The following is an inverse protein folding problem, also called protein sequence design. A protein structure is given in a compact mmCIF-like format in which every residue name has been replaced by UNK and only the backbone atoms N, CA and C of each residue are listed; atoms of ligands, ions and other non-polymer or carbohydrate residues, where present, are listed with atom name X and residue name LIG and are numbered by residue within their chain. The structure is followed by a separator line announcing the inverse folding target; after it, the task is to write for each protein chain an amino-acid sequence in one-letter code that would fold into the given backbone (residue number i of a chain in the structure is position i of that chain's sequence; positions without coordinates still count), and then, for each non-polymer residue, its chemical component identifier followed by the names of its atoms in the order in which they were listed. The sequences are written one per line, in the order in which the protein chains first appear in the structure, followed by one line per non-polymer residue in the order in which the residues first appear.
data_IF_396430856796
#
_entry.id   IF_396430856796
#
_cell.length_a   1.000
_cell.length_b   1.000
_cell.length_c   1.000
_cell.angle_alpha   90.00
_cell.angle_beta   90.00
_cell.angle_gamma   90.00
#
_symmetry.space_group_name_H-M   'P 1'
#
loop_
_entity.id
_entity.type
_entity.pdbx_description
1 polymer ?
#
# COMPACT_ATOMS: atom_id res chain seq x y z
N UNK A 1 22.22 19.36 49.93
CA UNK A 1 23.20 19.90 49.24
C UNK A 1 24.42 18.93 49.23
N UNK A 2 24.82 18.82 48.08
CA UNK A 2 26.25 18.64 47.99
C UNK A 2 26.51 17.90 46.20
N UNK A 3 26.56 19.07 45.26
CA UNK A 3 27.08 18.53 44.01
C UNK A 3 28.44 18.50 44.08
N UNK A 4 28.75 17.27 43.72
CA UNK A 4 30.23 17.13 43.48
C UNK A 4 30.59 17.38 41.98
N UNK A 5 31.16 17.68 41.24
CA UNK A 5 31.64 18.21 39.70
C UNK A 5 32.94 17.96 39.16
N UNK A 6 33.03 16.85 39.02
CA UNK A 6 33.86 15.96 38.17
C UNK A 6 33.50 15.73 37.05
N UNK A 7 34.45 16.56 35.91
CA UNK A 7 33.89 16.26 33.96
C UNK A 7 33.39 17.23 33.57
N UNK A 8 33.75 18.83 33.92
CA UNK A 8 34.15 19.91 32.72
C UNK A 8 35.63 20.29 32.91
N UNK A 9 36.21 19.48 32.01
CA UNK A 9 37.50 20.12 30.99
C UNK A 9 38.10 19.34 29.79
N UNK A 10 37.65 19.55 29.16
CA UNK A 10 38.55 19.61 27.63
C UNK A 10 38.05 19.64 26.12
N UNK A 11 37.95 21.38 26.06
CA UNK A 11 37.78 22.08 24.30
C UNK A 11 39.07 22.29 24.50
N UNK A 12 39.53 22.63 23.37
CA UNK A 12 39.09 22.65 22.27
C UNK A 12 40.88 21.87 21.15
N UNK A 13 40.47 21.14 19.97
CA UNK A 13 41.11 21.48 18.48
C UNK A 13 40.92 20.33 17.64
N UNK A 14 40.43 20.68 16.41
CA UNK A 14 40.47 19.90 15.03
C UNK A 14 39.35 20.45 14.05
N UNK A 15 39.77 21.34 13.68
CA UNK A 15 39.01 22.14 12.29
C UNK A 15 39.67 20.74 10.96
N UNK A 16 38.55 20.44 10.40
CA UNK A 16 38.86 19.54 9.20
C UNK A 16 37.27 19.56 8.42
N UNK A 17 37.35 20.72 7.92
CA UNK A 17 36.34 20.84 6.31
C UNK A 17 36.02 19.83 5.60
N UNK A 18 34.65 19.34 5.87
CA UNK A 18 34.22 19.67 3.72
C UNK A 18 33.82 18.08 3.63
N UNK A 19 32.84 17.79 3.71
CA UNK A 19 31.56 17.08 2.75
C UNK A 19 30.15 16.92 3.29
N UNK A 20 29.78 17.90 3.22
CA UNK A 20 28.30 18.18 3.41
C UNK A 20 27.24 17.53 2.11
N UNK A 21 27.59 16.26 2.60
CA UNK A 21 26.15 15.75 1.59
C UNK A 21 24.85 15.77 1.93
N UNK A 22 24.39 16.99 1.34
CA UNK A 22 23.20 17.18 1.36
C UNK A 22 22.31 16.27 0.55
N UNK A 23 21.92 15.57 1.33
CA UNK A 23 20.50 14.48 0.71
C UNK A 23 19.60 14.90 0.61
N UNK A 24 19.40 15.61 -0.60
CA UNK A 24 17.70 16.17 -1.70
C UNK A 24 16.98 15.09 -1.02
N UNK A 25 16.02 14.69 -0.49
CA UNK A 25 14.86 14.29 -0.48
C UNK A 25 14.06 14.45 -1.87
N UNK A 26 14.68 13.95 -2.96
CA UNK A 26 13.77 13.95 -4.03
C UNK A 26 12.84 13.12 -4.33
N UNK A 27 11.74 13.55 -3.69
CA UNK A 27 10.63 12.93 -3.93
C UNK A 27 9.98 13.06 -5.20
N UNK A 28 10.36 11.82 -5.76
CA UNK A 28 9.91 11.97 -7.67
C UNK A 28 8.44 11.21 -7.21
N UNK A 29 7.78 11.93 -7.22
CA UNK A 29 6.02 11.98 -7.09
C UNK A 29 6.41 12.44 -8.64
N UNK A 30 6.09 11.13 -9.41
CA UNK A 30 5.50 10.78 -10.79
C UNK A 30 4.66 11.98 -11.56
N UNK A 31 4.93 12.95 -11.73
CA UNK A 31 3.98 13.92 -11.82
C UNK A 31 3.25 14.00 -13.30
N UNK A 32 3.60 13.09 -14.30
CA UNK A 32 2.78 12.55 -15.23
C UNK A 32 1.63 11.76 -15.22
N UNK A 33 0.76 11.65 -13.84
CA UNK A 33 -0.53 10.76 -14.00
C UNK A 33 -1.69 11.57 -14.03
N UNK A 34 -2.00 12.93 -13.12
CA UNK A 34 -2.88 14.42 -13.25
C UNK A 34 -3.33 15.12 -14.50
N UNK A 35 -3.08 14.83 -15.56
CA UNK A 35 -3.21 15.87 -17.03
C UNK A 35 -4.64 15.29 -17.60
N UNK A 36 -4.81 14.22 -17.41
CA UNK A 36 -6.23 14.20 -18.25
C UNK A 36 -7.52 13.74 -17.38
N UNK A 37 -8.07 15.11 -16.41
CA UNK A 37 -9.31 14.52 -16.01
C UNK A 37 -9.83 15.78 -15.64
N UNK A 38 -9.63 17.08 -16.64
CA UNK A 38 -10.02 18.23 -16.49
C UNK A 38 -11.06 18.58 -18.04
N UNK A 39 -10.75 17.80 -19.06
CA UNK A 39 -10.97 17.85 -20.20
C UNK A 39 -12.39 16.74 -20.89
N UNK A 40 -13.28 16.80 -19.77
CA UNK A 40 -14.27 15.96 -20.47
C UNK A 40 -15.94 16.09 -19.62
N UNK A 41 -16.40 17.52 -19.29
CA UNK A 41 -17.40 17.68 -19.21
C UNK A 41 -18.35 18.77 -19.76
N UNK A 42 -18.60 18.17 -21.08
CA UNK A 42 -19.12 18.60 -21.84
C UNK A 42 -19.78 18.27 -23.46
N UNK A 43 -20.17 17.00 -23.17
CA UNK A 43 -20.89 15.78 -23.65
C UNK A 43 -22.10 16.11 -22.92
N UNK A 44 -22.85 16.84 -23.17
CA UNK A 44 -24.69 16.77 -22.41
C UNK A 44 -25.02 15.81 -24.06
N UNK A 45 -25.74 14.83 -23.85
CA UNK A 45 -26.82 14.37 -24.82
C UNK A 45 -25.49 12.75 -25.14
N UNK A 46 -25.61 11.77 -23.90
CA UNK A 46 -25.77 10.39 -24.02
C UNK A 46 -27.18 9.88 -23.64
N UNK A 47 -27.78 8.69 -24.71
CA UNK A 47 -28.54 7.72 -24.11
C UNK A 47 -28.40 6.91 -23.49
N UNK A 48 -29.60 6.88 -22.34
CA UNK A 48 -29.46 5.72 -20.96
C UNK A 48 -28.94 4.50 -21.76
N UNK A 49 -27.95 4.26 -20.24
CA UNK A 49 -27.39 2.87 -20.09
C UNK A 49 -28.04 1.82 -20.73
N UNK A 50 -26.80 1.23 -21.59
CA UNK A 50 -27.51 -0.09 -22.12
C UNK A 50 -27.95 -1.19 -21.05
N UNK A 51 -29.32 -1.72 -21.22
CA UNK A 51 -29.96 -3.02 -19.70
C UNK A 51 -28.29 -4.24 -19.44
N UNK A 52 -27.93 -3.77 -18.17
CA UNK A 52 -26.80 -4.70 -18.02
C UNK A 52 -27.32 -6.34 -17.92
N UNK A 53 -28.38 -6.19 -18.15
CA UNK A 53 -29.09 -8.02 -18.62
C UNK A 53 -29.28 -8.51 -19.72
N UNK A 54 -28.11 -7.81 -21.10
CA UNK A 54 -27.87 -8.35 -22.07
C UNK A 54 -26.92 -9.86 -22.00
N UNK A 55 -27.59 -10.86 -22.33
CA UNK A 55 -27.46 -12.23 -22.22
C UNK A 55 -26.22 -12.52 -23.87
N UNK A 56 -25.35 -12.62 -23.58
CA UNK A 56 -23.81 -12.41 -24.36
C UNK A 56 -24.37 -14.09 -25.10
N UNK A 57 -23.95 -14.34 -26.47
CA UNK A 57 -23.77 -15.65 -26.88
C UNK A 57 -22.84 -16.28 -26.35
N UNK A 58 -22.73 -17.27 -26.55
CA UNK A 58 -21.14 -18.32 -25.90
C UNK A 58 -20.10 -18.24 -26.75
N UNK A 59 -20.29 -17.88 -28.02
CA UNK A 59 -19.17 -17.86 -28.82
C UNK A 59 -18.33 -16.16 -28.36
N UNK A 60 -19.22 -15.22 -27.99
CA UNK A 60 -18.19 -14.04 -27.45
C UNK A 60 -17.46 -14.79 -26.04
N UNK A 61 -18.04 -15.88 -25.32
CA UNK A 61 -16.84 -16.17 -24.33
C UNK A 61 -15.67 -16.35 -24.81
N UNK A 62 -15.80 -17.58 -26.04
CA UNK A 62 -14.67 -18.23 -26.22
C UNK A 62 -13.96 -16.99 -27.21
N UNK A 63 -14.15 -16.01 -28.01
CA UNK A 63 -13.63 -14.94 -28.45
C UNK A 63 -12.83 -14.28 -27.29
N UNK A 64 -13.58 -13.82 -25.94
CA UNK A 64 -12.42 -13.27 -24.55
C UNK A 64 -11.52 -14.16 -24.44
N UNK A 65 -11.87 -15.34 -24.13
CA UNK A 65 -10.50 -16.61 -23.97
C UNK A 65 -9.59 -16.33 -25.11
N UNK A 66 -9.95 -16.22 -26.09
CA UNK A 66 -9.21 -16.34 -27.09
C UNK A 66 -7.71 -15.46 -26.95
N UNK A 67 -8.33 -14.27 -26.73
CA UNK A 67 -6.91 -13.09 -26.59
C UNK A 67 -7.18 -12.90 -25.35
N UNK A 68 -7.63 -13.57 -24.06
CA UNK A 68 -6.56 -13.44 -22.84
C UNK A 68 -5.79 -14.54 -23.00
N UNK A 69 -4.67 -14.39 -23.55
CA UNK A 69 -3.96 -15.19 -23.65
C UNK A 69 -3.31 -15.75 -22.01
N UNK A 70 -3.43 -14.81 -20.96
CA UNK A 70 -2.76 -15.34 -19.37
C UNK A 70 -4.02 -15.69 -18.75
N UNK A 71 -5.13 -15.73 -19.36
CA UNK A 71 -6.17 -16.68 -18.46
C UNK A 71 -6.29 -15.75 -17.27
N UNK A 72 -6.39 -14.44 -17.66
CA UNK A 72 -6.59 -13.20 -16.30
C UNK A 72 -8.05 -12.91 -16.13
N UNK A 73 -8.82 -13.17 -16.99
CA UNK A 73 -10.38 -13.28 -16.76
C UNK A 73 -11.13 -11.72 -16.74
N UNK A 74 -10.25 -11.09 -17.99
CA UNK A 74 -10.24 -9.37 -18.39
C UNK A 74 -8.95 -8.84 -19.70
N UNK A 75 -10.03 -7.84 -20.22
CA UNK A 75 -9.23 -7.76 -21.56
C UNK A 75 -9.09 -6.08 -21.51
N UNK A 76 -7.80 -5.40 -21.65
CA UNK A 76 -7.83 -4.21 -21.45
C UNK A 76 -8.67 -3.11 -22.47
N UNK A 77 -8.90 -2.15 -22.44
CA UNK A 77 -9.68 -1.55 -22.83
C UNK A 77 -8.76 -1.38 -24.71
N UNK A 78 -7.83 -0.94 -24.31
CA UNK A 78 -6.91 -0.57 -25.41
C UNK A 78 -6.88 -1.83 -26.46
N UNK A 79 -6.84 -3.06 -25.83
CA UNK A 79 -6.72 -4.35 -26.48
C UNK A 79 -8.04 -4.69 -27.16
N UNK A 80 -9.55 -4.31 -26.87
CA UNK A 80 -10.65 -4.43 -26.82
C UNK A 80 -10.83 -3.53 -28.12
N UNK A 81 -10.76 -1.91 -28.01
CA UNK A 81 -10.31 -1.22 -29.56
C UNK A 81 -9.71 -2.06 -30.46
N UNK A 82 -8.17 -2.74 -30.15
CA UNK A 82 -7.87 -3.50 -31.27
C UNK A 82 -8.20 -4.22 -31.95
N UNK A 83 -8.53 -5.61 -30.75
CA UNK A 83 -9.80 -6.31 -31.53
C UNK A 83 -10.99 -6.12 -32.54
N UNK A 84 -11.47 -4.89 -32.18
CA UNK A 84 -12.64 -4.62 -33.00
C UNK A 84 -12.34 -4.22 -34.26
N UNK A 85 -11.01 -3.65 -34.46
CA UNK A 85 -10.53 -3.51 -35.64
C UNK A 85 -10.27 -4.35 -36.69
N UNK A 86 -9.78 -5.80 -35.72
CA UNK A 86 -9.36 -6.46 -36.20
C UNK A 86 -10.50 -7.62 -37.19
N UNK A 87 -11.85 -6.73 -36.47
CA UNK A 87 -12.81 -7.94 -36.91
C UNK A 87 -13.13 -7.62 -38.15
N UNK A 88 -13.11 -6.68 -39.18
CA UNK A 88 -13.36 -6.86 -40.65
C UNK A 88 -14.31 -5.19 -40.23
N UNK A 89 -15.34 -5.11 -39.35
CA UNK A 89 -16.47 -3.95 -39.39
C UNK A 89 -16.71 -2.96 -40.22
N UNK A 90 -15.46 -2.83 -40.84
CA UNK A 90 -14.69 -1.20 -41.09
C UNK A 90 -15.04 0.03 -40.30
N UNK A 91 -14.93 -0.26 -39.31
CA UNK A 91 -14.67 1.24 -38.52
C UNK A 91 -13.32 1.59 -38.22
N UNK A 92 -13.55 2.99 -38.02
CA UNK A 92 -12.12 3.66 -37.38
C UNK A 92 -11.91 3.54 -36.58
N UNK A 93 -10.56 4.27 -35.91
CA UNK A 93 -10.51 3.87 -34.45
C UNK A 93 -11.05 4.53 -33.29
N UNK A 94 -11.45 5.64 -33.95
CA UNK A 94 -12.41 6.45 -33.19
C UNK A 94 -13.92 6.13 -33.02
N UNK A 95 -14.07 5.46 -33.95
CA UNK A 95 -15.50 4.73 -33.48
C UNK A 95 -15.50 3.53 -32.74
N UNK A 96 -14.03 2.67 -33.24
CA UNK A 96 -13.62 1.51 -32.17
C UNK A 96 -13.61 2.16 -30.50
N UNK A 97 -13.17 2.90 -30.59
CA UNK A 97 -12.98 3.57 -28.99
C UNK A 97 -14.46 4.32 -28.15
N UNK A 98 -15.32 4.60 -29.43
CA UNK A 98 -16.53 5.22 -28.81
C UNK A 98 -17.60 4.15 -28.36
N UNK A 99 -17.15 2.72 -29.27
CA UNK A 99 -17.84 1.94 -28.95
C UNK A 99 -17.54 0.71 -27.57
N UNK A 100 -16.24 0.68 -27.66
CA UNK A 100 -15.67 0.62 -25.58
C UNK A 100 -15.97 1.34 -25.05
N UNK A 101 -16.10 2.90 -24.98
CA UNK A 101 -16.45 3.75 -23.86
C UNK A 101 -17.56 3.58 -23.60
N UNK A 102 -18.66 2.69 -24.15
CA UNK A 102 -20.33 3.06 -23.62
C UNK A 102 -20.14 1.48 -23.16
N UNK A 103 -19.72 0.46 -23.18
CA UNK A 103 -19.97 -0.76 -22.36
C UNK A 103 -18.56 -1.05 -20.87
N UNK A 104 -17.40 -0.42 -21.66
CA UNK A 104 -15.86 -0.01 -20.48
C UNK A 104 -16.06 1.44 -20.01
N UNK A 105 -16.65 1.23 -18.88
CA UNK A 105 -15.99 2.85 -17.98
C UNK A 105 -15.19 2.33 -17.53
N UNK A 106 -14.37 1.43 -16.86
CA UNK A 106 -13.60 1.24 -15.86
C UNK A 106 -12.35 1.08 -17.37
N UNK A 107 -10.93 1.21 -17.39
CA UNK A 107 -9.79 0.10 -18.12
C UNK A 107 -10.05 -0.77 -18.88
N UNK A 108 -10.43 -1.87 -18.10
CA UNK A 108 -10.78 -3.42 -18.09
C UNK A 108 -12.45 -3.55 -18.43
N UNK A 109 -12.32 -4.32 -19.16
CA UNK A 109 -13.95 -5.40 -19.20
C UNK A 109 -13.24 -6.84 -18.73
N UNK A 110 -14.34 -6.97 -17.42
CA UNK A 110 -14.18 -8.53 -16.48
C UNK A 110 -15.47 -9.45 -17.93
N UNK A 111 -14.70 -9.56 -18.87
CA UNK A 111 -16.04 -11.07 -19.59
C UNK A 111 -16.37 -11.73 -18.68
N UNK A 112 -15.78 -12.22 -17.60
CA UNK A 112 -16.26 -13.61 -16.94
C UNK A 112 -17.39 -13.37 -16.21
N UNK A 113 -17.83 -12.05 -15.29
CA UNK A 113 -19.00 -11.49 -14.74
C UNK A 113 -19.98 -11.15 -15.98
N UNK A 114 -19.77 -11.35 -17.18
CA UNK A 114 -21.00 -10.90 -17.91
C UNK A 114 -21.69 -12.62 -17.90
N UNK A 115 -23.02 -12.50 -18.55
CA UNK A 115 -23.91 -13.46 -18.51
C UNK A 115 -24.04 -13.52 -19.86
N UNK A 116 -24.16 -14.94 -20.06
CA UNK A 116 -24.01 -15.77 -21.27
C UNK A 116 -24.88 -16.67 -21.63
N UNK A 117 -25.60 -17.06 -22.68
CA UNK A 117 -26.72 -17.77 -22.89
C UNK A 117 -26.17 -19.27 -23.42
N UNK A 118 -26.54 -20.55 -22.38
CA UNK A 118 -25.97 -21.82 -22.65
C UNK A 118 -27.43 -22.03 -23.74
N UNK A 119 -27.10 -22.36 -24.90
CA UNK A 119 -28.11 -23.17 -26.13
C UNK A 119 -28.62 -24.52 -25.36
N UNK A 120 -29.74 -24.22 -24.48
CA UNK A 120 -29.69 -25.20 -24.48
C UNK A 120 -31.47 -25.97 -24.97
N UNK A 121 -31.05 -26.80 -26.20
CA UNK A 121 -32.36 -27.46 -26.89
C UNK A 121 -31.44 -28.04 -28.12
N UNK A 122 -32.04 -29.36 -28.56
CA UNK A 122 -31.50 -30.37 -29.24
C UNK A 122 -31.94 -30.46 -30.57
N UNK A 123 -31.63 -29.55 -31.13
CA UNK A 123 -31.66 -29.20 -32.82
C UNK A 123 -31.13 -27.42 -32.98
N UNK A 124 -29.73 -27.78 -32.94
CA UNK A 124 -28.75 -26.12 -33.49
C UNK A 124 -27.37 -27.04 -33.62
N UNK A 125 -27.77 -27.86 -35.20
CA UNK A 125 -26.40 -28.41 -36.03
C UNK A 125 -26.46 -26.92 -36.31
N UNK A 126 -25.03 -25.91 -36.12
CA UNK A 126 -25.13 -25.36 -37.14
C UNK A 126 -24.70 -25.67 -38.57
N UNK A 127 -25.53 -25.05 -39.91
CA UNK A 127 -25.64 -25.70 -41.16
C UNK A 127 -23.77 -26.12 -41.36
N UNK A 128 -23.32 -27.20 -41.79
CA UNK A 128 -22.09 -27.79 -41.54
C UNK A 128 -21.78 -26.24 -42.81
N UNK A 129 -21.96 -25.74 -44.03
CA UNK A 129 -21.53 -24.46 -44.68
C UNK A 129 -20.74 -23.15 -43.69
N UNK A 130 -21.24 -23.27 -42.12
CA UNK A 130 -20.75 -21.98 -41.78
C UNK A 130 -19.53 -22.69 -40.78
N UNK A 131 -19.00 -23.24 -41.36
CA UNK A 131 -17.56 -23.51 -40.74
C UNK A 131 -16.68 -24.03 -41.81
N UNK A 132 -16.79 -23.65 -42.85
CA UNK A 132 -15.97 -23.13 -43.89
C UNK A 132 -15.32 -21.89 -43.52
N UNK A 133 -14.30 -21.51 -42.74
CA UNK A 133 -14.01 -20.11 -42.67
C UNK A 133 -13.10 -19.56 -44.00
N UNK A 134 -11.61 -19.00 -44.05
CA UNK A 134 -11.06 -19.30 -44.89
C UNK A 134 -10.61 -19.88 -46.13
N UNK A 135 -11.38 -21.26 -45.65
CA UNK A 135 -11.10 -22.53 -47.16
C UNK A 135 -11.11 -22.13 -48.33
N UNK A 136 -11.94 -21.05 -48.79
CA UNK A 136 -12.38 -20.96 -50.26
C UNK A 136 -10.72 -20.16 -50.59
N UNK A 137 -10.10 -19.26 -49.58
CA UNK A 137 -9.28 -18.30 -50.00
C UNK A 137 -7.94 -19.44 -49.80
N UNK A 138 -7.96 -21.01 -49.67
CA UNK A 138 -6.88 -21.66 -49.76
C UNK A 138 -6.81 -21.89 -51.29
N UNK A 139 -6.03 -21.65 -52.06
CA UNK A 139 -5.43 -22.69 -53.59
C UNK A 139 -5.89 -23.76 -53.25
N UNK A 140 -6.73 -24.26 -54.30
CA UNK A 140 -6.86 -25.78 -54.33
C UNK A 140 -6.25 -26.88 -54.05
N UNK A 141 -6.27 -27.28 -53.37
CA UNK A 141 -5.56 -28.34 -53.03
C UNK A 141 -5.55 -29.93 -54.62
N UNK A 142 -5.19 -29.75 -55.20
CA UNK A 142 -4.82 -30.70 -56.39
C UNK A 142 -5.52 -29.77 -57.95
N UNK A 143 -3.62 -29.35 -58.51
CA UNK A 143 -3.76 -29.64 -59.81
C UNK A 143 -1.89 -29.52 -59.66
N UNK A 144 -1.28 -30.72 -60.37
CA UNK A 144 0.20 -30.64 -60.51
C UNK A 144 0.20 -29.69 -61.50
N UNK A 145 1.27 -28.68 -60.90
CA UNK A 145 1.55 -28.11 -62.37
C UNK A 145 2.68 -27.88 -62.79
N UNK A 146 3.10 -28.53 -64.07
CA UNK A 146 4.19 -28.91 -65.28
C UNK A 146 5.45 -28.64 -64.47
N UNK A 147 6.28 -28.86 -64.69
CA UNK A 147 7.95 -28.76 -64.25
C UNK A 147 8.09 -28.10 -65.41
N UNK A 148 9.00 -26.37 -65.17
CA UNK A 148 9.31 -25.63 -66.02
C UNK A 148 9.48 -24.39 -65.83
N UNK A 149 10.18 -24.04 -64.68
CA UNK A 149 11.11 -22.65 -64.65
C UNK A 149 12.02 -22.86 -63.50
N UNK A 150 13.05 -22.14 -64.06
CA UNK A 150 14.54 -21.98 -63.42
C UNK A 150 14.42 -22.25 -61.83
N UNK A 151 15.55 -22.73 -61.44
CA UNK A 151 15.59 -22.67 -59.62
C UNK A 151 15.84 -21.17 -59.33
N UNK A 152 15.05 -20.13 -59.41
CA UNK A 152 15.22 -19.07 -58.68
C UNK A 152 15.96 -19.53 -57.17
N UNK A 153 17.51 -19.09 -57.27
CA UNK A 153 18.10 -19.08 -55.83
C UNK A 153 17.55 -18.19 -54.71
N UNK A 154 16.65 -18.63 -53.88
CA UNK A 154 15.95 -18.21 -52.91
C UNK A 154 17.31 -18.42 -51.75
N UNK A 155 18.17 -16.75 -51.89
CA UNK A 155 19.46 -16.68 -50.88
C UNK A 155 18.45 -16.70 -49.73
N UNK A 156 19.03 -17.68 -49.02
CA UNK A 156 18.73 -17.98 -47.51
C UNK A 156 17.38 -18.73 -46.80
N UNK A 157 16.35 -19.09 -48.10
CA UNK A 157 15.32 -20.05 -47.51
C UNK A 157 15.92 -21.51 -47.87
N UNK A 158 15.53 -22.25 -47.00
CA UNK A 158 16.06 -24.07 -46.70
C UNK A 158 14.59 -25.17 -46.67
N UNK A 159 14.61 -25.44 -47.92
CA UNK A 159 13.78 -26.39 -47.77
C UNK A 159 13.68 -27.50 -46.44
N UNK A 160 12.18 -28.00 -45.71
CA UNK A 160 12.30 -28.55 -44.20
C UNK A 160 10.69 -29.39 -44.55
N UNK A 161 10.85 -30.30 -44.89
CA UNK A 161 9.62 -31.27 -44.80
C UNK A 161 8.28 -30.64 -45.61
N UNK A 162 9.07 -29.99 -47.02
CA UNK A 162 8.24 -29.59 -48.01
C UNK A 162 8.12 -27.87 -48.12
N UNK A 163 8.15 -27.77 -46.97
CA UNK A 163 8.07 -26.02 -46.46
C UNK A 163 9.37 -25.53 -46.94
N UNK A 164 8.95 -24.16 -47.10
CA UNK A 164 10.54 -23.35 -47.05
C UNK A 164 10.65 -22.33 -46.24
N UNK A 165 11.62 -22.52 -45.52
CA UNK A 165 12.21 -21.95 -43.78
C UNK A 165 13.07 -21.03 -44.04
N UNK A 166 13.01 -20.15 -43.72
CA UNK A 166 14.09 -18.65 -43.74
C UNK A 166 14.70 -18.82 -41.95
N UNK A 167 15.75 -19.19 -41.98
CA UNK A 167 16.60 -19.83 -40.97
C UNK A 167 17.18 -18.45 -40.26
N UNK A 168 17.47 -17.88 -41.07
CA UNK A 168 18.27 -16.73 -40.29
C UNK A 168 16.66 -15.48 -39.82
N UNK A 169 15.71 -15.54 -40.24
CA UNK A 169 14.62 -15.16 -38.86
C UNK A 169 14.68 -15.87 -38.67
N UNK A 170 14.22 -16.90 -38.18
CA UNK A 170 14.29 -18.20 -37.38
C UNK A 170 14.85 -17.81 -35.55
N UNK A 171 17.02 -17.96 -36.10
CA UNK A 171 17.58 -17.50 -35.59
C UNK A 171 17.12 -15.84 -34.38
N UNK A 172 17.27 -15.03 -35.85
CA UNK A 172 17.18 -13.82 -35.04
C UNK A 172 15.76 -13.56 -34.21
N UNK A 173 14.74 -14.15 -34.16
CA UNK A 173 13.55 -13.97 -33.29
C UNK A 173 14.13 -15.24 -32.63
N UNK A 174 14.86 -16.07 -32.32
CA UNK A 174 15.16 -16.87 -31.31
C UNK A 174 16.18 -16.51 -30.49
N UNK A 175 17.07 -15.66 -30.74
CA UNK A 175 17.65 -14.27 -29.99
C UNK A 175 17.12 -13.20 -29.53
N UNK A 176 16.03 -12.55 -29.71
CA UNK A 176 15.37 -11.33 -29.67
C UNK A 176 14.16 -12.00 -28.25
N UNK A 177 14.08 -13.56 -28.67
CA UNK A 177 13.15 -14.00 -27.42
C UNK A 177 14.16 -14.49 -26.24
N UNK A 178 15.31 -15.25 -26.61
CA UNK A 178 16.35 -15.52 -25.45
C UNK A 178 16.59 -13.92 -24.82
N UNK A 179 16.75 -12.91 -25.32
CA UNK A 179 17.14 -11.59 -24.70
C UNK A 179 16.14 -11.20 -23.78
N UNK A 180 15.01 -11.29 -24.23
CA UNK A 180 13.65 -10.98 -23.44
C UNK A 180 13.72 -11.62 -22.13
N UNK A 181 13.50 -13.47 -22.18
CA UNK A 181 13.53 -14.20 -21.19
C UNK A 181 14.35 -13.69 -20.14
N UNK A 182 15.76 -13.39 -20.30
CA UNK A 182 17.20 -13.17 -19.33
C UNK A 182 16.25 -11.75 -18.88
N UNK A 183 15.94 -10.85 -19.69
CA UNK A 183 15.36 -9.93 -19.17
C UNK A 183 14.19 -9.96 -18.07
N UNK A 184 13.30 -10.97 -18.15
CA UNK A 184 12.57 -11.34 -17.56
C UNK A 184 12.92 -11.68 -16.33
N UNK A 185 14.07 -13.20 -16.07
CA UNK A 185 14.66 -13.66 -15.28
C UNK A 185 15.31 -12.75 -14.11
N UNK A 186 16.02 -11.96 -14.98
CA UNK A 186 16.86 -10.66 -13.92
C UNK A 186 15.70 -10.09 -13.13
N UNK A 187 14.73 -9.49 -13.75
CA UNK A 187 13.43 -8.48 -12.98
C UNK A 187 13.14 -9.47 -12.11
N UNK A 188 12.87 -10.50 -12.10
CA UNK A 188 12.20 -12.01 -11.22
C UNK A 188 12.94 -11.58 -9.70
N UNK A 189 14.59 -12.08 -10.37
CA UNK A 189 15.71 -12.21 -9.33
C UNK A 189 15.50 -11.00 -9.00
N UNK A 190 15.78 -9.67 -9.24
CA UNK A 190 15.72 -8.46 -8.85
C UNK A 190 14.38 -8.10 -7.25
N UNK A 191 12.97 -8.60 -8.18
CA UNK A 191 12.29 -8.31 -7.30
C UNK A 191 11.88 -9.34 -6.19
N UNK A 192 12.31 -10.26 -6.09
CA UNK A 192 12.69 -11.82 -5.37
C UNK A 192 13.53 -11.18 -4.50
N UNK A 193 14.38 -10.38 -4.35
CA UNK A 193 16.01 -10.13 -3.06
C UNK A 193 14.81 -8.92 -2.67
N UNK A 194 14.06 -7.72 -3.13
CA UNK A 194 13.18 -6.65 -2.92
C UNK A 194 12.42 -7.35 -1.65
N UNK A 195 11.78 -8.04 -1.92
CA UNK A 195 10.52 -8.74 -1.28
C UNK A 195 11.32 -9.18 -0.20
N UNK A 196 12.49 -10.06 -0.34
CA UNK A 196 13.15 -10.51 1.24
C UNK A 196 13.52 -9.45 1.93
N UNK A 197 13.81 -7.98 1.17
CA UNK A 197 14.40 -7.76 2.12
C UNK A 197 13.42 -6.23 2.54
N UNK A 198 12.39 -6.35 1.89
CA UNK A 198 10.92 -5.86 2.53
C UNK A 198 10.36 -6.60 3.57
N UNK A 199 10.97 -7.83 3.33
CA UNK A 199 10.03 -9.11 4.85
C UNK A 199 10.48 -8.29 6.11
N UNK A 200 12.52 -8.63 5.83
CA UNK A 200 13.18 -8.78 6.90
C UNK A 200 12.80 -7.08 7.59
N UNK A 201 13.07 -5.90 7.01
CA UNK A 201 12.42 -5.20 7.39
C UNK A 201 11.46 -5.09 8.44
N UNK A 202 9.87 -5.79 7.60
CA UNK A 202 8.67 -5.45 8.50
C UNK A 202 8.28 -6.54 9.42
N UNK A 203 9.70 -7.76 9.33
CA UNK A 203 9.68 -8.40 10.77
C UNK A 203 10.38 -8.01 12.04
N UNK A 204 11.44 -7.10 11.70
CA UNK A 204 11.99 -6.52 12.56
C UNK A 204 11.10 -4.84 13.33
N UNK A 205 10.32 -4.24 12.05
CA UNK A 205 9.74 -3.43 12.86
C UNK A 205 8.29 -3.91 13.54
N UNK A 206 7.87 -5.39 13.24
CA UNK A 206 7.31 -5.62 13.86
C UNK A 206 7.26 -6.10 15.13
N UNK A 207 8.48 -6.66 15.53
CA UNK A 207 8.98 -7.06 16.51
C UNK A 207 8.98 -5.66 17.76
N UNK A 208 9.99 -4.73 17.48
CA UNK A 208 10.02 -3.27 17.91
C UNK A 208 8.65 -2.61 18.09
N UNK A 209 7.62 -2.91 17.34
CA UNK A 209 6.16 -2.41 17.85
C UNK A 209 5.57 -3.55 19.18
N UNK A 210 5.87 -4.81 19.00
CA UNK A 210 5.73 -5.12 20.09
C UNK A 210 6.23 -5.28 21.10
N UNK A 211 7.48 -5.28 21.14
CA UNK A 211 8.06 -4.58 22.33
C UNK A 211 7.37 -3.12 22.95
N UNK A 212 7.31 -2.10 22.01
CA UNK A 212 6.82 -0.82 22.47
C UNK A 212 5.51 -0.82 23.00
N UNK A 213 4.76 -1.54 22.58
CA UNK A 213 3.26 -2.13 22.89
C UNK A 213 3.48 -2.76 24.24
N UNK A 214 3.89 -3.32 24.58
CA UNK A 214 4.38 -3.96 26.37
C UNK A 214 4.16 -3.18 26.97
N UNK A 215 5.87 -2.06 26.74
CA UNK A 215 6.50 -1.30 27.40
C UNK A 215 5.13 -0.29 27.90
N UNK A 216 4.57 0.47 26.53
CA UNK A 216 3.63 1.41 26.79
C UNK A 216 2.30 1.00 28.08
N UNK A 217 2.33 -0.69 28.04
CA UNK A 217 1.19 -1.26 28.94
C UNK A 217 1.75 -1.67 30.36
N UNK A 218 3.04 -1.48 30.12
CA UNK A 218 3.75 -1.34 31.50
C UNK A 218 3.45 -0.02 32.22
N UNK A 219 4.20 0.54 32.27
CA UNK A 219 4.36 2.29 32.19
C UNK A 219 2.80 2.79 32.70
N UNK A 220 1.76 2.57 32.10
CA UNK A 220 0.24 2.74 32.42
C UNK A 220 -0.13 1.69 33.88
N UNK A 221 0.36 0.74 33.78
CA UNK A 221 0.34 0.02 35.14
C UNK A 221 1.14 0.55 36.22
N UNK A 222 2.08 0.59 36.05
CA UNK A 222 3.36 1.53 37.01
C UNK A 222 2.90 3.23 37.58
N UNK A 223 1.98 3.80 36.56
CA UNK A 223 1.34 5.02 36.68
C UNK A 223 0.13 4.70 37.82
N UNK A 224 -0.42 3.89 37.13
CA UNK A 224 -1.83 3.77 38.10
C UNK A 224 -1.39 2.76 39.56
N UNK A 225 0.05 2.32 39.75
CA UNK A 225 0.24 2.21 41.03
C UNK A 225 0.31 3.31 41.96
N UNK A 226 1.33 3.89 40.92
CA UNK A 226 2.09 5.02 41.54
C UNK A 226 1.16 6.36 41.97
N UNK A 227 -0.41 6.62 40.99
CA UNK A 227 -1.35 7.45 41.44
C UNK A 227 -2.10 7.12 42.54
N UNK A 228 -2.29 5.50 42.84
CA UNK A 228 -2.73 5.04 43.79
C UNK A 228 -2.10 5.18 45.42
N UNK A 229 -0.55 5.19 45.18
CA UNK A 229 0.06 5.79 46.36
C UNK A 229 0.46 7.25 46.72
N UNK A 230 0.28 7.85 45.73
CA UNK A 230 -0.07 9.73 45.94
C UNK A 230 -1.37 9.82 46.85
N UNK A 231 -2.09 8.90 46.05
CA UNK A 231 -3.63 8.91 46.89
C UNK A 231 -3.74 8.87 48.14
N UNK A 232 -2.90 7.58 48.93
CA UNK A 232 -2.93 7.33 50.00
C UNK A 232 -2.09 7.69 50.93
N UNK A 233 -0.72 8.53 50.40
CA UNK A 233 0.13 9.14 51.17
C UNK A 233 -0.69 10.88 51.25
N UNK A 234 -1.46 11.29 50.38
CA UNK A 234 -2.36 12.59 50.98
C UNK A 234 -3.19 12.45 51.57
N UNK A 235 -3.84 11.05 51.88
CA UNK A 235 -4.55 10.44 52.63
C UNK A 235 -4.25 10.69 53.93
N UNK A 236 -3.23 10.08 54.29
CA UNK A 236 -2.52 10.20 55.52
C UNK A 236 -1.92 11.01 55.98
N UNK A 237 -1.36 12.49 55.38
CA UNK A 237 -0.72 13.42 55.21
C UNK A 237 -1.96 14.52 56.03
N UNK A 238 -3.33 14.30 54.94
CA UNK A 238 -4.44 15.06 55.49
C UNK A 238 -4.81 14.44 57.18
N UNK A 239 -4.53 13.43 57.26
CA UNK A 239 -4.93 12.78 58.89
C UNK A 239 -4.09 13.53 59.81
N UNK A 240 -2.72 13.01 59.41
CA UNK A 240 -1.77 13.68 60.23
C UNK A 240 -1.63 15.62 61.13
N UNK A 241 -2.38 16.00 59.06
CA UNK A 241 -2.80 17.24 59.53
C UNK A 241 -3.62 17.95 60.54
N UNK A 242 -4.83 16.92 60.47
CA UNK A 242 -5.77 17.24 61.36
C UNK A 242 -5.53 16.88 62.62
N UNK A 243 -5.25 15.84 63.05
CA UNK A 243 -4.20 15.56 64.64
C UNK A 243 -3.80 16.83 64.91
N UNK A 244 -2.51 16.94 63.92
CA UNK A 244 -1.45 18.30 64.87
C UNK A 244 -2.47 19.85 64.74
N UNK A 245 -3.40 19.99 63.98
CA UNK A 245 -4.44 20.84 64.23
C UNK A 245 -5.00 20.82 65.75
N UNK A 246 -5.57 19.47 65.72
CA UNK A 246 -6.36 18.84 67.22
C UNK A 246 -5.97 19.11 68.69
N UNK A 247 -4.43 19.14 68.14
CA UNK A 247 -3.62 18.84 69.76
C UNK A 247 -3.05 20.09 70.25
N UNK A 248 -2.83 21.14 68.64
CA UNK A 248 -2.36 22.55 68.84
C UNK A 248 -3.87 23.59 69.78
N UNK A 249 -5.03 23.22 68.87
CA UNK A 249 -6.13 23.67 69.68
C UNK A 249 -6.44 22.91 71.28
N UNK A 250 -6.03 22.52 71.71
CA UNK A 250 -5.91 21.39 72.96
C UNK A 250 -4.92 22.18 73.56
N UNK A 251 -3.84 22.28 73.27
CA UNK A 251 -2.71 22.68 74.01
C UNK A 251 -2.47 23.99 74.48
N UNK A 252 -3.31 24.95 73.30
CA UNK A 252 -3.11 26.10 73.54
C UNK A 252 -4.09 26.82 74.79
N UNK A 253 -5.05 26.27 75.24
CA UNK A 253 -5.77 26.81 76.62
C UNK A 253 -4.62 26.30 78.00
N UNK A 254 -4.31 25.05 77.74
CA UNK A 254 -3.74 24.59 78.98
C UNK A 254 -2.37 25.65 79.25
N UNK A 255 -1.49 26.02 78.09
CA UNK A 255 -0.55 27.10 78.12
C UNK A 255 -0.80 28.07 78.66
N UNK A 256 -1.77 28.68 78.42
CA UNK A 256 -2.65 29.95 78.77
C UNK A 256 -2.81 30.11 80.08
N UNK A 257 -3.59 28.82 80.99
CA UNK A 257 -4.14 28.17 82.14
C UNK A 257 -2.30 28.46 83.19
N UNK A 258 -1.50 27.85 82.20
CA UNK A 258 -0.37 27.50 83.00
C UNK A 258 0.24 28.68 83.33
N UNK A 259 0.33 29.50 82.27
CA UNK A 259 0.99 31.17 82.27
C UNK A 259 0.36 31.77 83.14
N UNK A 260 -1.03 31.66 83.65
CA UNK A 260 -1.67 32.43 84.35
C UNK A 260 -1.31 32.19 85.77
N UNK A 261 -0.71 31.21 85.93
CA UNK A 261 -0.38 29.96 87.46
C UNK A 261 0.64 31.00 87.27
N UNK A 262 1.60 30.57 86.92
CA UNK A 262 2.84 31.16 86.76
C UNK A 262 3.00 32.78 87.40
N UNK A 263 2.32 33.80 86.67
CA UNK A 263 2.25 35.26 86.98
C UNK A 263 1.28 35.52 87.98
N UNK A 264 0.33 34.55 88.47
CA UNK A 264 0.21 34.73 89.95
C UNK A 264 1.06 34.02 90.48
N UNK A 265 1.79 32.93 90.35
CA UNK A 265 3.05 32.48 91.82
C UNK A 265 4.44 33.71 91.63
N UNK A 266 4.37 34.40 91.07
CA UNK A 266 5.39 35.08 90.90
C UNK A 266 4.99 36.28 91.96
N UNK A 267 3.52 36.84 91.23
CA UNK A 267 2.75 38.36 92.28
C UNK A 267 2.82 37.55 93.93
N UNK A 268 2.17 36.64 93.86
CA UNK A 268 2.81 35.95 95.64
C UNK A 268 4.30 35.74 96.09
N UNK A 269 5.24 35.62 95.12
CA UNK A 269 6.26 35.89 95.92
C UNK A 269 6.77 37.50 95.90
N UNK A 270 6.73 38.35 95.44
CA UNK A 270 6.58 39.65 95.22
C UNK A 270 6.39 39.85 96.58
N UNK A 271 4.45 39.65 97.23
CA UNK A 271 4.42 40.23 97.84
C UNK A 271 5.23 39.71 99.26
N UNK A 272 5.43 38.80 99.60
CA UNK A 272 6.31 37.97 100.59
C UNK A 272 8.08 38.84 101.02
N UNK A 273 8.38 39.56 99.89
CA UNK A 273 9.74 40.41 100.00
C UNK A 273 9.51 41.51 100.46
N UNK A 274 10.11 41.98 102.28
CA UNK A 274 9.43 43.33 102.51
C UNK A 274 11.17 44.13 102.27
N UNK A 275 10.81 45.08 101.88
CA UNK A 275 11.90 46.12 101.17
C UNK A 275 13.36 45.92 102.31
N UNK A 276 14.36 45.97 102.04
CA UNK A 276 14.86 46.09 103.19
C UNK A 276 15.36 47.79 104.06
N UNK A 277 14.81 47.44 104.89
CA UNK A 277 14.87 48.93 106.00
C UNK A 277 16.37 48.88 106.49
N UNK A 278 16.27 50.33 105.72
CA UNK A 278 18.06 50.66 106.42
C UNK A 278 18.58 50.27 107.72
#
# INVERSE_FOLDING_TARGET
MALDPELLLLRDDGEEEFAGAKLEDSEVRSVASNQSEMEFSSLQDMPKELDPSAVLPLDCLLAFVFFDANWCGYLHRRDLERILLTLGLRLSAEQAKQLVSRVVTQNICQYRSLQYSRAEGPDSGLPEEALFGNLDLLPPSGKSAKPGAAPTEHKGLVSHNGSLINVGNLLLRAEQQDSGRLYLENKIHTLELKLEESHHRFSATEVTNKTLAADMQELRTRLAEAEDMARTAERQKNQLQRLLHDFRRRLTPLQLEMQRMVEKADSWVEKEEPAPSN
#
